data_IF_331847833799
#
_entry.id   IF_331847833799
#
_cell.length_a   1.000
_cell.length_b   1.000
_cell.length_c   1.000
_cell.angle_alpha   90.00
_cell.angle_beta   90.00
_cell.angle_gamma   90.00
#
_symmetry.space_group_name_H-M   'P 1'
#
loop_
_entity.id
_entity.type
_entity.pdbx_description
1 polymer ?
#
# COMPACT_ATOMS: atom_id res chain seq x y z
N UNK A 1 9.27 -1.48 13.69
CA UNK A 1 9.40 -2.80 13.36
C UNK A 1 7.90 -3.07 13.28
N UNK A 2 7.51 -4.05 12.19
CA UNK A 2 6.37 -4.39 11.82
C UNK A 2 6.64 -5.99 12.43
N UNK A 3 5.16 -6.52 12.72
CA UNK A 3 4.91 -7.57 13.26
C UNK A 3 5.15 -9.33 12.50
N UNK A 4 5.45 -8.73 11.40
CA UNK A 4 5.85 -9.60 10.21
C UNK A 4 7.07 -9.72 9.57
N UNK A 5 7.43 -10.37 8.95
CA UNK A 5 9.04 -10.35 8.12
C UNK A 5 8.47 -9.94 7.32
N UNK A 6 9.95 -9.00 6.73
CA UNK A 6 10.07 -7.77 5.15
C UNK A 6 9.41 -8.74 4.19
N UNK A 7 9.79 -10.06 3.86
CA UNK A 7 9.32 -10.91 2.98
C UNK A 7 7.95 -11.33 2.70
N UNK A 8 7.28 -11.54 4.04
CA UNK A 8 5.73 -11.80 4.04
C UNK A 8 4.99 -10.97 3.29
N UNK A 9 4.92 -10.00 2.62
CA UNK A 9 3.80 -8.93 1.77
C UNK A 9 4.94 -8.75 0.51
N UNK A 10 4.31 -9.26 -0.84
CA UNK A 10 5.05 -8.80 -2.00
C UNK A 10 4.60 -8.25 -3.09
N UNK A 11 5.17 -7.31 -3.99
CA UNK A 11 3.88 -7.12 -4.59
C UNK A 11 4.38 -7.80 -6.30
N UNK A 12 3.33 -8.79 -6.38
CA UNK A 12 3.77 -10.01 -7.62
C UNK A 12 3.14 -8.73 -8.94
N UNK A 13 2.34 -7.90 -9.37
CA UNK A 13 2.79 -7.33 -10.40
C UNK A 13 1.62 -5.96 -9.77
N UNK A 14 1.90 -4.81 -10.98
CA UNK A 14 1.07 -3.31 -10.67
C UNK A 14 0.39 -3.37 -11.74
N UNK A 15 -0.48 -2.55 -11.49
CA UNK A 15 -1.74 -2.19 -12.79
C UNK A 15 -1.93 -0.72 -12.65
N UNK A 16 -2.67 -0.24 -13.80
CA UNK A 16 -3.28 0.89 -13.45
C UNK A 16 -4.71 1.34 -13.99
N UNK A 17 -4.83 2.26 -13.64
CA UNK A 17 -6.66 2.40 -14.16
C UNK A 17 -6.42 3.84 -14.27
N UNK A 18 -6.92 4.05 -15.65
CA UNK A 18 -6.60 5.65 -16.47
C UNK A 18 -7.79 6.65 -16.14
N UNK A 19 -8.69 6.05 -15.70
CA UNK A 19 -10.14 6.94 -15.50
C UNK A 19 -9.70 7.35 -13.85
N UNK A 20 -9.36 6.50 -13.36
CA UNK A 20 -9.41 7.21 -11.62
C UNK A 20 -8.11 7.59 -11.37
N UNK A 21 -6.83 7.62 -12.54
CA UNK A 21 -5.97 7.56 -12.05
C UNK A 21 -5.00 7.38 -11.25
N UNK A 22 -5.24 5.63 -10.51
CA UNK A 22 -4.85 5.03 -9.84
C UNK A 22 -3.60 3.88 -10.42
N UNK A 23 -2.78 3.85 -9.28
CA UNK A 23 -1.78 3.30 -9.78
C UNK A 23 -2.11 1.72 -8.50
N UNK A 24 -2.50 0.48 -9.01
CA UNK A 24 -2.59 -0.18 -8.06
C UNK A 24 -1.45 -1.48 -7.73
N UNK A 25 -0.64 -1.65 -6.49
CA UNK A 25 -0.37 -2.98 -6.35
C UNK A 25 -0.89 -4.03 -5.82
N UNK A 26 -0.33 -5.32 -6.78
CA UNK A 26 -1.29 -6.22 -6.38
C UNK A 26 -0.39 -7.20 -5.64
N UNK A 27 -0.71 -7.45 -4.39
CA UNK A 27 0.17 -8.06 -3.62
C UNK A 27 -0.24 -9.57 -2.78
N UNK A 28 0.77 -10.22 -2.89
CA UNK A 28 0.30 -11.70 -1.93
C UNK A 28 0.85 -11.56 -0.60
N UNK A 29 0.42 -11.97 0.70
CA UNK A 29 1.00 -12.56 1.96
C UNK A 29 1.47 -13.81 1.89
N UNK A 30 2.37 -13.50 3.05
CA UNK A 30 2.91 -15.11 3.20
C UNK A 30 3.06 -15.18 4.67
N UNK A 31 3.36 -16.57 5.22
CA UNK A 31 3.73 -17.22 6.32
C UNK A 31 2.89 -16.46 7.44
N UNK A 32 3.14 -16.54 8.45
CA UNK A 32 1.91 -15.90 9.84
C UNK A 32 1.48 -14.45 9.51
N UNK A 33 1.60 -13.72 8.62
CA UNK A 33 0.15 -12.62 8.16
C UNK A 33 -0.66 -13.14 7.25
N UNK A 34 -0.41 -14.32 6.58
CA UNK A 34 -1.26 -14.65 5.62
C UNK A 34 -2.13 -14.80 6.17
N UNK A 35 -3.18 -14.95 7.81
CA UNK A 35 -4.14 -15.04 8.09
C UNK A 35 -5.23 -13.59 8.68
N UNK A 36 -6.42 -14.07 8.03
CA UNK A 36 -7.08 -12.65 8.43
C UNK A 36 -7.39 -12.19 10.11
N UNK A 37 -7.14 -12.89 10.97
CA UNK A 37 -7.40 -12.52 11.83
C UNK A 37 -6.05 -11.39 12.52
N UNK A 38 -4.78 -12.42 11.92
CA UNK A 38 -3.54 -11.15 12.24
C UNK A 38 -3.76 -10.12 11.32
N UNK A 39 -4.15 -10.55 10.14
CA UNK A 39 -4.30 -8.71 9.47
C UNK A 39 -5.18 -7.85 10.11
N UNK A 40 -5.98 -8.55 10.57
CA UNK A 40 -7.36 -7.73 10.99
C UNK A 40 -6.95 -7.00 12.46
N UNK A 41 -6.19 -7.99 13.63
CA UNK A 41 -5.47 -7.26 14.58
C UNK A 41 -4.18 -6.13 14.58
N UNK A 42 -3.60 -6.18 12.89
CA UNK A 42 -2.69 -5.05 12.49
C UNK A 42 -2.93 -4.21 11.64
N UNK A 43 -4.06 -3.70 11.48
CA UNK A 43 -4.55 -3.04 10.18
C UNK A 43 -4.01 -1.63 10.04
N UNK A 44 -3.91 -0.86 11.31
CA UNK A 44 -3.57 0.21 11.63
C UNK A 44 -2.11 0.34 11.26
N UNK A 45 -1.25 -1.05 11.60
CA UNK A 45 0.18 -0.49 11.41
C UNK A 45 0.20 -0.88 9.92
N UNK A 46 -0.27 -1.86 9.61
CA UNK A 46 -0.21 -1.85 7.88
C UNK A 46 -0.51 -0.67 7.23
N UNK A 47 -1.77 -0.01 7.79
CA UNK A 47 -1.80 1.21 7.07
C UNK A 47 -1.25 1.99 6.96
N UNK A 48 -0.65 2.44 8.03
CA UNK A 48 0.36 3.49 8.61
C UNK A 48 1.72 2.92 7.65
N UNK A 49 2.02 1.73 7.73
CA UNK A 49 3.18 1.49 6.87
C UNK A 49 3.26 1.78 4.83
N UNK A 50 2.11 1.48 4.53
CA UNK A 50 1.81 1.36 2.97
C UNK A 50 1.61 2.77 3.07
N UNK A 51 1.11 3.87 3.86
CA UNK A 51 1.15 5.23 3.72
C UNK A 51 2.86 5.61 3.98
N UNK A 52 2.70 5.19 4.69
CA UNK A 52 4.85 5.56 4.71
C UNK A 52 5.71 5.28 3.69
N UNK A 53 5.36 4.17 3.07
CA UNK A 53 5.52 3.94 1.62
C UNK A 53 5.39 4.73 0.62
N UNK A 54 4.01 5.34 0.27
CA UNK A 54 4.07 6.31 -0.62
C UNK A 54 4.51 7.34 -0.63
N UNK A 55 4.45 7.99 0.87
CA UNK A 55 5.33 9.34 1.55
C UNK A 55 6.61 9.30 1.06
N UNK A 56 7.07 8.17 1.15
CA UNK A 56 8.77 8.08 1.49
C UNK A 56 9.21 7.90 0.30
N UNK A 57 9.07 7.69 -0.53
CA UNK A 57 9.54 6.74 -1.68
C UNK A 57 9.52 7.94 -2.94
N UNK A 58 10.94 8.16 -3.40
CA UNK A 58 10.92 9.27 -4.22
C UNK A 58 10.75 8.55 -5.87
N UNK A 59 10.99 7.38 -6.06
CA UNK A 59 9.90 6.85 -7.43
C UNK A 59 8.57 7.03 -7.84
N UNK A 60 8.09 7.69 -6.52
CA UNK A 60 6.58 7.96 -6.53
C UNK A 60 6.37 9.55 -6.83
N UNK A 61 7.32 10.47 -6.59
CA UNK A 61 7.31 11.80 -6.49
C UNK A 61 6.38 12.52 -7.81
N UNK A 62 6.66 12.04 -8.98
CA UNK A 62 6.03 12.44 -10.02
C UNK A 62 4.48 12.24 -10.00
N UNK A 63 4.16 10.89 -9.60
CA UNK A 63 2.98 10.28 -9.82
C UNK A 63 2.15 11.34 -8.78
N UNK A 64 2.70 11.53 -7.49
CA UNK A 64 2.02 12.39 -6.25
C UNK A 64 1.92 13.80 -6.88
N UNK A 65 2.72 14.07 -7.69
CA UNK A 65 2.51 15.53 -8.01
C UNK A 65 1.48 15.71 -8.80
N UNK A 66 1.57 14.47 -9.86
CA UNK A 66 0.22 14.40 -10.94
C UNK A 66 -1.34 13.89 -10.10
N UNK A 67 -1.14 13.78 -9.04
CA UNK A 67 -2.41 13.43 -8.03
C UNK A 67 -2.93 12.39 -8.33
N UNK A 68 -1.65 11.79 -8.33
CA UNK A 68 -2.22 10.03 -8.69
C UNK A 68 -3.05 9.42 -7.19
N UNK A 69 -3.31 8.54 -6.95
CA UNK A 69 -3.95 7.28 -6.38
C UNK A 69 -3.33 6.29 -6.03
N UNK A 70 -2.82 5.62 -4.77
CA UNK A 70 -2.08 4.41 -5.34
C UNK A 70 -2.89 3.19 -4.48
N UNK A 71 -3.53 2.36 -4.86
CA UNK A 71 -4.57 1.28 -3.91
C UNK A 71 -3.37 -0.01 -3.85
N UNK A 72 -3.31 -0.53 -2.61
CA UNK A 72 -2.77 -2.00 -2.71
C UNK A 72 -3.76 -3.12 -2.19
N UNK A 73 -3.64 -3.98 -3.18
CA UNK A 73 -4.69 -5.31 -2.73
C UNK A 73 -3.70 -6.31 -2.30
N UNK A 74 -3.98 -6.75 -0.98
CA UNK A 74 -3.65 -8.19 -0.35
C UNK A 74 -4.00 -8.96 -0.04
N UNK A 75 -3.41 -10.29 -0.98
CA UNK A 75 -4.31 -11.45 -1.12
C UNK A 75 -3.48 -12.71 -0.54
N UNK A 76 -4.29 -13.55 0.08
CA UNK A 76 -3.81 -14.73 0.61
C UNK A 76 -2.95 -15.48 -0.67
N UNK A 77 -1.29 -16.06 0.16
CA UNK A 77 -0.84 -16.45 -1.19
C UNK A 77 -1.31 -18.01 -1.31
N UNK A 78 -2.14 -18.42 0.05
CA UNK A 78 -2.32 -19.40 0.01
C UNK A 78 -3.85 -20.34 -0.81
N UNK A 79 -4.70 -18.58 -0.99
CA UNK A 79 -6.09 -18.35 -0.80
C UNK A 79 -5.95 -17.42 -2.09
N UNK A 80 -5.73 -16.87 -3.57
CA UNK A 80 -5.33 -15.91 -4.50
C UNK A 80 -7.03 -15.45 -4.40
N UNK A 81 -8.00 -15.75 -4.15
CA UNK A 81 -9.22 -15.49 -4.34
C UNK A 81 -9.41 -14.60 -3.34
N UNK A 82 -8.75 -14.62 -1.73
CA UNK A 82 -9.38 -14.03 -0.69
C UNK A 82 -8.33 -12.56 -0.43
N UNK A 83 -9.72 -11.74 -0.40
CA UNK A 83 -8.56 -10.13 0.16
C UNK A 83 -8.22 -10.16 1.33
N UNK A 84 -7.46 -10.22 1.94
CA UNK A 84 -7.08 -9.76 3.07
C UNK A 84 -6.92 -8.49 3.34
N UNK A 85 -6.68 -7.64 2.94
CA UNK A 85 -6.69 -6.06 2.83
C UNK A 85 -6.51 -5.46 1.94
N UNK A 86 -7.18 -4.35 1.70
CA UNK A 86 -7.24 -3.60 0.75
C UNK A 86 -7.48 -1.50 1.21
N UNK A 87 -6.59 -1.03 0.48
CA UNK A 87 -6.16 0.36 0.95
C UNK A 87 -5.95 1.17 -0.20
N UNK A 88 -6.81 2.51 -0.56
CA UNK A 88 -6.55 3.28 -1.55
C UNK A 88 -6.10 4.88 -0.85
N UNK A 89 -4.75 5.29 -1.35
CA UNK A 89 -4.15 5.94 -0.84
C UNK A 89 -4.14 7.48 -1.42
N UNK A 90 -4.86 8.40 -1.62
CA UNK A 90 -5.40 9.36 -2.33
C UNK A 90 -4.14 10.52 -1.83
N UNK A 91 -4.31 11.68 -2.99
CA UNK A 91 -3.83 13.02 -2.78
C UNK A 91 -4.09 13.64 -1.72
N UNK A 92 -4.95 13.34 -0.56
CA UNK A 92 -5.12 13.83 0.47
C UNK A 92 -4.72 13.01 2.05
N UNK A 93 -4.07 11.83 0.98
CA UNK A 93 -3.12 11.09 2.54
C UNK A 93 -1.69 11.65 2.33
N UNK A 94 -1.15 12.24 1.01
CA UNK A 94 0.28 12.43 1.01
C UNK A 94 0.70 14.02 0.85
N UNK A 95 -0.44 14.66 0.38
CA UNK A 95 -0.25 16.37 0.11
C UNK A 95 0.97 16.65 0.52
N UNK A 96 0.78 16.95 2.00
CA UNK A 96 1.33 17.58 2.76
C UNK A 96 3.17 17.39 2.52
N UNK A 97 3.41 15.90 2.10
CA UNK A 97 4.67 15.55 1.72
C UNK A 97 5.17 16.18 0.00
N UNK A 98 4.50 16.94 -0.50
CA UNK A 98 4.70 17.90 -1.64
C UNK A 98 4.90 19.29 -1.33
N UNK A 99 4.23 19.33 -0.14
CA UNK A 99 4.49 21.27 0.37
C UNK A 99 6.00 21.89 0.77
N UNK A 100 6.55 22.67 0.05
CA UNK A 100 7.62 23.20 0.64
C UNK A 100 7.45 23.46 1.95
N UNK A 101 8.61 23.10 2.59
CA UNK A 101 9.31 23.43 4.33
C UNK A 101 8.81 24.86 4.15
N UNK A 102 8.07 25.52 5.47
CA UNK A 102 7.41 26.55 5.28
C UNK A 102 8.94 27.18 6.48
N UNK A 103 9.29 28.11 6.73
CA UNK A 103 10.77 28.50 7.40
C UNK A 103 9.73 29.03 9.11
#
# INVERSE_FOLDING_TARGET
>A
PTPWDNNDVRTDSVGFDIDSRTYIYYCSVRGKADNADFINANRQVLTDNLKEEVNSNPNLKAFKEAAFSFAYILRSHKDAKQVLFSITITPKDYEKSLMPIKP
#
